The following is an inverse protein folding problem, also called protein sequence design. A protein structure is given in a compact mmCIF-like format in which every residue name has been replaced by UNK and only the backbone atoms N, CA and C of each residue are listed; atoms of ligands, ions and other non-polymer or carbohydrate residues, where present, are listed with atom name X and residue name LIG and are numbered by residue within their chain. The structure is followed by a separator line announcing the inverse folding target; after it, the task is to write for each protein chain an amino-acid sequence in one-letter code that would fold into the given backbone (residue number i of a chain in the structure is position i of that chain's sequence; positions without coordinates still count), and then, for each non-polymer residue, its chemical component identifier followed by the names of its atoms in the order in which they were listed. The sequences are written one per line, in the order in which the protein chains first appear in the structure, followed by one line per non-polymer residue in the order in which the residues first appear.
data_IF_034577365971
#
_entry.id   IF_034577365971
#
_cell.length_a   1.000
_cell.length_b   1.000
_cell.length_c   1.000
_cell.angle_alpha   90.00
_cell.angle_beta   90.00
_cell.angle_gamma   90.00
#
_symmetry.space_group_name_H-M   'P 1'
#
loop_
_entity.id
_entity.type
_entity.pdbx_description
1 polymer ?
#
# COMPACT_ATOMS: atom_id res chain seq x y z
N UNK A 1 -9.51 1.12 9.96
CA UNK A 1 -9.44 0.69 8.73
C UNK A 1 -7.37 0.76 9.69
N UNK A 2 -6.89 1.05 10.32
CA UNK A 2 -5.55 0.61 10.96
C UNK A 2 -5.61 -0.59 11.71
N UNK A 3 -6.41 -0.82 12.90
CA UNK A 3 -7.24 -2.02 13.65
C UNK A 3 -7.40 -3.39 12.57
N UNK A 4 -7.95 -2.89 11.61
CA UNK A 4 -8.12 -4.01 10.66
C UNK A 4 -6.73 -4.12 9.83
N UNK A 5 -6.01 -3.01 9.23
CA UNK A 5 -4.20 -4.01 8.79
C UNK A 5 -3.80 -4.35 10.27
N UNK A 6 -3.88 -3.99 11.50
CA UNK A 6 -3.11 -4.88 12.40
C UNK A 6 -3.50 -6.28 12.88
N UNK A 7 -4.86 -6.32 12.92
CA UNK A 7 -5.44 -8.09 12.48
C UNK A 7 -4.74 -8.46 12.20
N UNK A 8 -5.08 -8.35 10.71
CA UNK A 8 -4.80 -8.80 9.26
C UNK A 8 -3.17 -9.17 9.12
N UNK A 9 -2.26 -8.49 9.71
CA UNK A 9 -0.80 -8.83 10.04
C UNK A 9 -0.86 -9.43 10.95
N UNK A 10 -1.25 -9.39 12.38
CA UNK A 10 -1.43 -11.08 13.02
C UNK A 10 -1.78 -12.40 12.68
N UNK A 11 -2.48 -11.99 11.48
CA UNK A 11 -2.92 -13.60 11.52
C UNK A 11 -2.36 -14.02 10.17
N UNK A 12 -1.56 -13.05 9.63
CA UNK A 12 -0.42 -13.43 8.29
C UNK A 12 0.72 -13.82 9.19
N UNK A 13 1.15 -13.82 10.79
CA UNK A 13 2.28 -13.69 11.30
C UNK A 13 2.22 -15.15 12.26
N UNK A 14 1.09 -15.28 12.85
CA UNK A 14 0.80 -17.16 13.14
C UNK A 14 0.90 -17.74 12.70
N UNK A 15 0.30 -17.67 10.95
CA UNK A 15 0.80 -18.48 9.45
C UNK A 15 2.28 -18.73 9.14
N UNK A 16 2.84 -18.02 9.49
CA UNK A 16 4.24 -18.30 9.65
C UNK A 16 5.36 -18.45 11.08
N UNK A 17 4.38 -18.44 11.66
CA UNK A 17 4.90 -19.71 13.01
C UNK A 17 5.83 -18.48 14.10
N UNK A 18 5.13 -16.88 13.56
CA UNK A 18 5.94 -16.10 14.28
C UNK A 18 4.43 -15.68 15.79
N UNK A 19 5.26 -16.01 17.13
CA UNK A 19 4.35 -15.84 18.01
C UNK A 19 4.60 -14.11 18.41
N UNK A 20 3.55 -14.33 19.26
CA UNK A 20 3.29 -12.63 19.68
C UNK A 20 4.08 -12.69 21.20
N UNK A 21 4.97 -11.85 21.62
CA UNK A 21 5.51 -11.84 22.42
C UNK A 21 5.21 -9.88 22.93
N UNK A 22 4.37 -9.52 23.68
CA UNK A 22 4.65 -8.39 24.55
C UNK A 22 5.50 -8.08 25.58
N UNK A 23 6.75 -8.94 25.79
CA UNK A 23 6.84 -8.55 26.80
C UNK A 23 8.65 -8.78 26.11
N UNK A 24 9.23 -9.00 25.80
CA UNK A 24 10.71 -9.74 25.00
C UNK A 24 10.27 -9.42 23.41
N UNK A 25 9.82 -8.93 22.67
CA UNK A 25 9.60 -9.29 21.18
C UNK A 25 11.18 -9.49 20.63
N UNK A 26 11.52 -10.27 19.67
CA UNK A 26 12.50 -10.11 19.31
C UNK A 26 12.39 -9.27 17.78
N UNK A 27 10.93 -9.22 17.71
CA UNK A 27 10.71 -8.52 16.47
C UNK A 27 9.70 -7.18 16.28
N UNK A 28 10.18 -5.96 16.16
CA UNK A 28 9.30 -5.42 15.89
C UNK A 28 8.47 -4.94 14.53
N UNK A 29 6.90 -4.80 14.47
CA UNK A 29 5.86 -4.87 13.12
C UNK A 29 5.55 -3.47 13.05
N UNK A 30 5.87 -2.77 12.20
CA UNK A 30 5.38 -1.09 11.66
C UNK A 30 4.79 -1.41 10.42
N UNK A 31 3.88 -0.52 10.61
CA UNK A 31 3.02 -0.19 8.92
C UNK A 31 2.38 0.88 8.49
N UNK A 32 2.94 1.17 7.62
CA UNK A 32 2.75 2.82 6.58
C UNK A 32 1.70 2.55 5.79
N UNK A 33 0.56 3.19 6.14
CA UNK A 33 -0.57 3.56 4.96
C UNK A 33 -0.92 4.69 4.70
N UNK A 34 -1.41 4.77 2.99
CA UNK A 34 -1.46 6.70 3.22
C UNK A 34 -1.80 6.49 1.10
N UNK A 35 -2.31 7.55 0.67
CA UNK A 35 -2.98 7.98 -0.55
C UNK A 35 -1.01 8.44 -1.07
N UNK A 36 -0.70 8.26 -2.49
CA UNK A 36 0.01 9.33 -3.13
C UNK A 36 -0.65 9.70 -4.07
N UNK A 37 -0.68 10.81 -4.21
CA UNK A 37 -1.25 11.83 -5.24
C UNK A 37 -0.51 11.08 -6.71
N UNK A 38 -1.06 10.78 -7.57
CA UNK A 38 0.03 9.71 -9.07
C UNK A 38 -0.33 10.50 -10.66
N UNK A 39 -0.57 11.57 -10.71
CA UNK A 39 -1.04 12.34 -11.95
C UNK A 39 -0.79 11.29 -13.63
N UNK A 40 -1.39 10.90 -13.38
CA UNK A 40 -1.45 10.17 -14.50
C UNK A 40 -1.70 10.97 -16.04
N UNK A 41 -1.35 10.38 -16.88
CA UNK A 41 -1.54 11.19 -18.43
C UNK A 41 -2.59 10.17 -18.87
N UNK A 42 -4.21 10.85 -19.15
CA UNK A 42 -5.04 10.79 -20.24
C UNK A 42 -4.85 11.03 -21.42
N UNK A 43 -4.39 9.98 -22.41
CA UNK A 43 -4.66 10.48 -23.54
C UNK A 43 -5.95 11.24 -24.00
N UNK A 44 -6.03 11.90 -24.51
CA UNK A 44 -7.86 12.53 -24.79
C UNK A 44 -8.51 11.55 -25.24
N UNK A 45 -9.16 10.44 -25.36
CA UNK A 45 -9.80 9.97 -26.30
C UNK A 45 -11.48 10.34 -26.64
N UNK A 46 -11.35 11.71 -27.37
CA UNK A 46 -12.42 12.34 -27.97
C UNK A 46 -11.84 12.78 -28.98
N UNK A 47 -12.50 11.91 -30.32
CA UNK A 47 -12.46 12.35 -32.03
C UNK A 47 -13.32 13.33 -32.09
N UNK A 48 -13.37 14.80 -31.24
CA UNK A 48 -13.57 16.17 -31.51
C UNK A 48 -13.03 17.19 -31.46
N UNK A 49 -12.73 17.75 -32.58
CA UNK A 49 -11.94 18.86 -33.31
C UNK A 49 -12.17 20.39 -32.05
N UNK A 50 -11.94 20.05 -31.07
CA UNK A 50 -11.46 21.61 -30.21
C UNK A 50 -10.57 21.96 -31.06
N UNK A 51 -10.85 23.20 -31.44
CA UNK A 51 -10.57 24.32 -31.85
C UNK A 51 -8.79 24.68 -30.86
N UNK A 52 -7.83 24.66 -31.38
CA UNK A 52 -6.49 24.51 -30.22
C UNK A 52 -6.69 26.13 -30.12
N UNK A 53 -7.10 26.69 -28.61
CA UNK A 53 -7.04 28.20 -28.09
C UNK A 53 -5.52 28.91 -28.10
N UNK A 54 -5.07 29.81 -28.78
CA UNK A 54 -3.37 29.79 -28.86
C UNK A 54 -2.96 30.51 -27.22
N UNK A 55 -3.80 30.32 -26.36
CA UNK A 55 -3.61 31.02 -25.19
C UNK A 55 -3.56 29.57 -23.57
N UNK A 56 -3.87 28.49 -24.11
CA UNK A 56 -3.61 27.58 -23.29
C UNK A 56 -2.20 26.00 -23.42
N UNK A 57 -1.66 25.94 -22.71
CA UNK A 57 -0.77 24.73 -22.79
C UNK A 57 -1.58 23.58 -22.56
N UNK A 58 -1.94 22.54 -23.94
CA UNK A 58 -2.83 20.96 -23.74
C UNK A 58 -2.09 19.95 -22.68
N UNK A 59 -1.04 20.64 -22.00
CA UNK A 59 -0.78 19.07 -20.85
C UNK A 59 -1.00 19.97 -19.30
N UNK A 60 -1.71 20.99 -19.33
CA UNK A 60 -2.68 20.76 -18.28
C UNK A 60 -3.78 20.16 -17.98
N UNK A 61 -4.50 19.78 -19.18
CA UNK A 61 -5.75 19.16 -18.83
C UNK A 61 -5.89 17.39 -18.83
N UNK A 62 -4.34 17.19 -19.57
CA UNK A 62 -4.08 15.64 -19.79
C UNK A 62 -3.73 14.73 -18.62
N UNK A 63 -3.24 15.36 -17.25
CA UNK A 63 -3.29 14.90 -16.24
C UNK A 63 -4.28 14.32 -15.23
N UNK A 64 -5.15 13.75 -15.23
CA UNK A 64 -6.21 13.42 -14.30
C UNK A 64 -5.12 12.91 -12.98
N UNK A 65 -5.86 13.47 -11.41
CA UNK A 65 -5.47 13.24 -10.16
C UNK A 65 -5.92 11.44 -10.12
N UNK A 66 -5.23 10.48 -10.20
CA UNK A 66 -5.31 9.13 -9.42
C UNK A 66 -5.03 8.99 -7.79
N UNK A 67 -5.47 8.73 -6.72
CA UNK A 67 -5.11 8.40 -5.60
C UNK A 67 -4.43 7.27 -5.97
N UNK A 68 -3.33 6.66 -5.68
CA UNK A 68 -2.87 5.20 -5.44
C UNK A 68 -2.43 5.05 -3.66
N UNK A 69 -3.92 4.22 -3.50
CA UNK A 69 -3.29 3.83 -1.91
C UNK A 69 -2.16 2.65 -1.57
N UNK A 70 -1.09 3.22 -0.97
CA UNK A 70 -0.03 1.62 -0.34
C UNK A 70 -0.07 1.66 0.97
N UNK A 71 -0.10 0.27 0.50
CA UNK A 71 0.12 -0.06 2.23
C UNK A 71 1.60 -0.80 2.71
N UNK A 72 2.70 -0.15 3.56
CA UNK A 72 3.83 -0.83 3.59
C UNK A 72 4.36 -1.60 4.89
N UNK A 73 4.51 -2.81 5.07
CA UNK A 73 4.91 -3.02 6.56
C UNK A 73 6.49 -3.70 6.41
N UNK A 74 6.97 -2.98 7.62
CA UNK A 74 8.24 -3.25 8.28
C UNK A 74 8.10 -3.99 9.46
N UNK A 75 9.01 -5.07 9.17
CA UNK A 75 9.57 -5.91 10.26
C UNK A 75 11.11 -5.20 10.74
N UNK A 76 11.36 -4.86 11.83
CA UNK A 76 12.34 -4.41 12.54
C UNK A 76 12.90 -5.44 13.89
N UNK A 77 14.26 -5.92 13.98
CA UNK A 77 14.90 -6.01 15.14
C UNK A 77 14.44 -5.21 16.14
N UNK A 78 14.33 -5.69 17.33
CA UNK A 78 13.53 -5.03 18.47
C UNK A 78 14.99 -3.99 19.35
N UNK A 79 16.06 -5.22 19.09
CA UNK A 79 17.46 -4.34 19.85
C UNK A 79 18.04 -3.60 18.92
N UNK A 80 18.03 -3.58 17.67
CA UNK A 80 18.49 -1.96 16.87
C UNK A 80 17.42 -1.58 16.45
N UNK A 81 16.55 -1.87 16.12
CA UNK A 81 15.38 -0.87 15.59
C UNK A 81 15.41 -1.14 14.31
N UNK A 82 16.60 -1.74 13.48
CA UNK A 82 16.88 -1.62 12.38
C UNK A 82 15.76 -2.30 11.09
N UNK A 83 15.52 -2.00 9.90
CA UNK A 83 14.42 -2.72 9.35
C UNK A 83 15.02 -3.70 8.70
N UNK A 84 15.22 -4.84 9.48
CA UNK A 84 15.51 -6.61 8.84
C UNK A 84 14.89 -6.76 7.81
N UNK A 85 13.29 -6.56 7.27
CA UNK A 85 12.59 -6.46 6.19
C UNK A 85 11.40 -5.70 5.83
N UNK A 86 11.53 -5.41 4.27
CA UNK A 86 10.06 -4.74 4.55
C UNK A 86 9.45 -5.24 3.17
N UNK A 87 7.97 -4.96 3.19
CA UNK A 87 7.29 -5.50 1.93
C UNK A 87 6.02 -4.49 1.59
N UNK A 88 5.74 -4.10 0.35
CA UNK A 88 4.64 -2.99 0.02
C UNK A 88 4.00 -3.90 -1.25
N UNK A 89 2.46 -3.27 -1.04
CA UNK A 89 1.54 -3.41 -1.90
C UNK A 89 0.60 -2.10 -2.25
N UNK A 90 -0.18 -2.04 -3.79
CA UNK A 90 -0.71 -1.17 -4.13
C UNK A 90 -2.30 -1.90 -3.62
N UNK A 91 -2.75 -0.89 -2.67
CA UNK A 91 -4.70 -0.97 -2.43
C UNK A 91 -5.30 -0.63 -3.51
N UNK A 92 -6.65 -1.29 -3.43
CA UNK A 92 -7.40 -0.49 -4.93
C UNK A 92 -8.07 0.62 -4.18
N UNK A 93 -8.79 1.78 -5.08
CA UNK A 93 -9.50 2.88 -4.62
C UNK A 93 -10.49 2.67 -3.78
N UNK A 94 -11.52 1.36 -3.35
CA UNK A 94 -12.10 0.98 -2.80
C UNK A 94 -12.17 0.32 -1.61
N UNK A 95 -10.97 -0.21 -1.72
CA UNK A 95 -11.04 -1.33 -0.07
C UNK A 95 -10.96 -0.94 1.43
N UNK A 96 -11.43 0.30 1.75
CA UNK A 96 -12.00 1.44 3.05
C UNK A 96 -12.55 0.24 3.44
N UNK A 97 -13.38 -0.31 3.01
CA UNK A 97 -14.88 -1.19 3.75
C UNK A 97 -14.51 -2.67 3.60
N UNK A 98 -13.84 -3.52 3.23
CA UNK A 98 -14.20 -4.73 2.83
C UNK A 98 -12.46 -5.38 3.92
N UNK A 99 -12.67 -5.88 4.33
CA UNK A 99 -11.72 -6.94 4.85
C UNK A 99 -11.26 -7.98 4.32
N UNK A 100 -11.83 -8.53 3.81
CA UNK A 100 -11.41 -9.31 2.53
C UNK A 100 -9.79 -8.68 1.36
N UNK A 101 -10.39 -7.66 1.43
CA UNK A 101 -9.29 -6.82 0.32
C UNK A 101 -7.66 -6.85 1.18
N UNK A 102 -7.96 -6.27 2.34
CA UNK A 102 -7.04 -5.81 3.37
C UNK A 102 -6.27 -7.46 3.70
N UNK A 103 -7.24 -8.91 3.75
CA UNK A 103 -6.31 -9.84 4.06
C UNK A 103 -5.70 -10.25 3.05
N UNK A 104 -5.98 -9.91 1.70
CA UNK A 104 -5.59 -10.56 0.18
C UNK A 104 -3.66 -9.66 0.58
N UNK A 105 -4.58 -8.44 0.50
CA UNK A 105 -3.07 -7.56 0.46
C UNK A 105 -1.96 -7.52 1.44
N UNK A 106 -2.20 -8.18 2.78
CA UNK A 106 -1.40 -8.19 3.97
C UNK A 106 -0.95 -9.43 3.20
N UNK A 107 -1.48 -10.78 2.93
CA UNK A 107 -0.74 -12.24 2.41
C UNK A 107 -0.21 -12.01 1.28
N UNK A 108 -0.49 -11.16 0.29
CA UNK A 108 0.66 -10.64 -0.88
C UNK A 108 1.49 -10.54 -0.65
N UNK A 109 1.55 -9.05 0.79
CA UNK A 109 3.24 -8.77 1.13
C UNK A 109 3.82 -10.03 1.95
N UNK A 110 3.43 -10.47 2.50
CA UNK A 110 4.17 -11.64 3.19
C UNK A 110 4.55 -12.43 2.54
N UNK A 111 3.76 -13.12 1.72
CA UNK A 111 4.48 -14.06 -0.02
C UNK A 111 6.08 -14.39 -0.13
N UNK A 112 6.45 -12.88 0.19
CA UNK A 112 7.88 -12.70 -0.52
C UNK A 112 8.69 -12.95 1.17
N UNK A 113 7.97 -12.97 2.12
CA UNK A 113 8.56 -13.39 3.62
C UNK A 113 9.45 -14.43 3.60
N UNK A 114 10.67 -14.40 4.24
CA UNK A 114 11.31 -15.62 4.37
C UNK A 114 10.87 -16.59 5.34
N UNK A 115 10.48 -18.21 4.88
CA UNK A 115 10.19 -18.81 5.38
C UNK A 115 11.69 -19.52 6.21
N UNK A 116 11.25 -20.03 7.21
CA UNK A 116 12.36 -20.54 8.08
C UNK A 116 12.39 -22.14 7.41
#
# INVERSE_FOLDING_TARGET
MLTRISRSILGSLENLSLDEDQANPDLEISFAYGSKDDYRYRPTSFGFQYRRHPFYNDTFYNYVPSKEFRLAIYVKESSSQEVVWYGSTRLPKSYSSDQGVIDEAVERIFSSYPKS
#
